data_IF_847615701552
#
_entry.id   IF_847615701552
#
_cell.length_a   1.000
_cell.length_b   1.000
_cell.length_c   1.000
_cell.angle_alpha   90.00
_cell.angle_beta   90.00
_cell.angle_gamma   90.00
#
_symmetry.space_group_name_H-M   'P 1'
#
loop_
_entity.id
_entity.type
_entity.pdbx_description
1 polymer ?
#
# COMPACT_ATOMS: atom_id res chain seq x y z
N UNK A 1 -9.70 -33.47 -21.38
CA UNK A 1 -8.60 -32.33 -21.32
C UNK A 1 -8.05 -32.50 -19.99
N UNK A 2 -6.48 -32.63 -19.59
CA UNK A 2 -6.49 -33.01 -18.33
C UNK A 2 -5.78 -31.83 -18.03
N UNK A 3 -6.75 -31.16 -16.68
CA UNK A 3 -5.81 -29.85 -16.41
C UNK A 3 -4.23 -30.28 -15.21
N UNK A 4 -3.39 -29.47 -16.47
CA UNK A 4 -2.09 -29.53 -15.14
C UNK A 4 -2.23 -28.28 -14.61
N UNK A 5 -2.63 -28.49 -13.39
CA UNK A 5 -2.54 -28.02 -12.27
C UNK A 5 -1.05 -27.13 -12.03
N UNK A 6 -0.53 -26.33 -12.33
CA UNK A 6 1.10 -25.24 -11.94
C UNK A 6 0.99 -24.34 -10.86
N UNK A 7 1.68 -24.79 -9.62
CA UNK A 7 1.02 -24.93 -8.45
C UNK A 7 0.93 -23.91 -7.53
N UNK A 8 0.08 -23.53 -7.36
CA UNK A 8 -0.77 -22.60 -6.08
C UNK A 8 -0.01 -23.67 -4.98
N UNK A 9 1.35 -22.99 -4.37
CA UNK A 9 1.35 -23.65 -3.23
C UNK A 9 0.47 -23.96 -2.20
N UNK A 10 0.19 -25.47 -2.39
CA UNK A 10 -0.88 -25.59 -1.19
C UNK A 10 -1.07 -24.94 0.07
N UNK A 11 -2.13 -25.00 0.40
CA UNK A 11 -2.07 -24.14 1.72
C UNK A 11 -1.76 -25.11 2.50
N UNK A 12 -1.01 -26.21 2.66
CA UNK A 12 -0.04 -26.92 3.82
C UNK A 12 1.52 -26.11 3.59
N UNK A 13 1.78 -26.15 2.24
CA UNK A 13 2.91 -25.09 2.56
C UNK A 13 3.01 -23.66 2.59
N UNK A 14 2.00 -22.90 2.31
CA UNK A 14 2.45 -21.61 3.33
C UNK A 14 1.88 -21.66 4.53
N UNK A 15 1.17 -22.43 5.50
CA UNK A 15 1.41 -22.51 6.57
C UNK A 15 2.38 -23.86 7.17
N UNK A 16 3.40 -24.40 6.22
CA UNK A 16 4.51 -24.31 6.96
C UNK A 16 5.76 -23.02 6.57
N UNK A 17 6.17 -22.37 5.52
CA UNK A 17 6.49 -21.47 5.47
C UNK A 17 6.27 -20.41 6.74
N UNK A 18 5.16 -20.03 6.67
CA UNK A 18 4.46 -19.50 8.03
C UNK A 18 5.03 -19.85 9.41
N UNK A 19 4.72 -20.85 9.68
CA UNK A 19 5.38 -22.00 11.08
C UNK A 19 6.56 -21.63 10.72
N UNK A 20 7.65 -22.12 9.72
CA UNK A 20 9.14 -22.10 10.34
C UNK A 20 9.92 -20.42 10.08
N UNK A 21 9.01 -19.42 9.56
CA UNK A 21 9.20 -18.34 10.03
C UNK A 21 8.81 -18.25 11.19
N UNK A 22 7.81 -17.80 11.98
CA UNK A 22 7.77 -17.76 12.95
C UNK A 22 8.79 -18.74 14.28
N UNK A 23 9.11 -19.58 13.88
CA UNK A 23 10.26 -20.88 14.64
C UNK A 23 11.48 -20.41 14.37
N UNK A 24 11.65 -19.85 13.53
CA UNK A 24 12.84 -19.61 13.19
C UNK A 24 13.47 -17.67 13.31
N UNK A 25 12.37 -17.28 13.98
CA UNK A 25 12.65 -15.99 14.40
C UNK A 25 12.68 -15.27 12.56
N UNK A 26 11.80 -15.41 11.53
CA UNK A 26 12.64 -14.42 10.46
C UNK A 26 11.37 -13.78 9.92
N UNK A 27 11.85 -12.60 9.77
CA UNK A 27 10.63 -12.25 9.57
C UNK A 27 10.83 -11.86 7.95
N UNK A 28 9.30 -12.31 7.29
CA UNK A 28 9.07 -12.08 5.85
C UNK A 28 9.18 -10.47 5.66
N UNK A 29 8.67 -9.90 6.26
CA UNK A 29 8.20 -8.18 6.03
C UNK A 29 8.89 -7.70 7.35
N UNK A 30 9.59 -6.29 6.59
CA UNK A 30 10.07 -5.25 7.41
C UNK A 30 9.28 -3.79 7.16
N UNK A 31 9.32 -3.45 8.44
CA UNK A 31 8.72 -1.92 7.95
C UNK A 31 9.85 -0.62 8.42
N UNK A 32 10.11 0.11 7.60
CA UNK A 32 11.43 0.65 7.24
C UNK A 32 10.66 1.89 7.60
N UNK A 33 10.65 2.86 8.96
CA UNK A 33 10.15 4.40 8.95
C UNK A 33 11.83 5.14 7.66
N UNK A 34 11.30 6.22 6.96
CA UNK A 34 12.09 6.87 5.66
C UNK A 34 12.57 7.81 6.52
N UNK A 35 11.49 8.82 7.50
CA UNK A 35 10.86 10.24 7.63
C UNK A 35 10.16 10.22 8.83
N UNK A 36 10.46 10.74 9.66
CA UNK A 36 9.54 11.49 10.63
C UNK A 36 8.18 12.34 10.33
N UNK A 37 8.80 13.29 9.57
CA UNK A 37 8.14 14.52 9.44
C UNK A 37 7.23 14.09 7.65
N UNK A 38 5.92 15.17 7.69
CA UNK A 38 5.17 14.81 6.81
C UNK A 38 4.24 16.12 6.54
N UNK A 39 4.13 16.31 5.43
CA UNK A 39 3.56 17.49 4.77
C UNK A 39 2.24 17.62 5.27
N UNK A 40 1.20 16.65 5.62
CA UNK A 40 -0.31 16.48 6.19
C UNK A 40 -0.58 16.61 7.30
N UNK A 41 -1.43 17.15 7.93
CA UNK A 41 -2.22 16.83 9.44
C UNK A 41 -3.14 16.29 9.62
N UNK A 42 -3.30 14.54 9.02
CA UNK A 42 -4.70 13.99 9.05
C UNK A 42 -5.51 13.90 10.24
N UNK A 43 -6.67 13.74 9.98
CA UNK A 43 -7.50 13.65 11.34
C UNK A 43 -7.36 12.10 11.62
N UNK A 44 -7.02 11.88 12.79
CA UNK A 44 -6.54 10.71 13.65
C UNK A 44 -5.42 9.84 13.04
N UNK A 45 -4.44 11.09 12.59
CA UNK A 45 -3.10 10.19 11.80
C UNK A 45 -2.09 9.65 13.75
N UNK A 46 -2.10 8.40 13.70
CA UNK A 46 -1.23 7.42 14.63
C UNK A 46 0.38 8.22 14.71
N UNK A 47 0.68 8.38 13.58
CA UNK A 47 2.01 9.04 13.15
C UNK A 47 2.17 9.93 13.95
N UNK A 48 1.49 11.82 13.89
CA UNK A 48 1.34 12.81 14.29
C UNK A 48 1.60 12.70 15.62
N UNK A 49 0.54 11.67 16.66
CA UNK A 49 0.34 11.64 18.12
C UNK A 49 1.83 10.79 18.50
N UNK A 50 2.37 10.37 17.79
CA UNK A 50 2.97 9.45 18.73
C UNK A 50 5.10 9.72 18.39
N UNK A 51 4.81 9.53 16.54
CA UNK A 51 6.21 9.78 16.43
C UNK A 51 7.17 11.09 15.72
N UNK A 52 6.15 12.02 15.10
CA UNK A 52 6.23 13.26 14.53
C UNK A 52 7.35 14.50 15.09
N UNK A 53 6.71 14.54 16.70
CA UNK A 53 7.45 15.26 17.50
C UNK A 53 8.88 14.57 18.04
N UNK A 54 9.08 13.12 17.86
CA UNK A 54 10.28 12.83 18.49
C UNK A 54 11.11 13.12 17.54
N UNK A 55 12.07 13.24 18.54
CA UNK A 55 13.58 14.14 17.80
C UNK A 55 14.44 12.78 17.83
N UNK A 56 14.49 11.70 16.57
CA UNK A 56 15.07 10.73 16.34
C UNK A 56 15.95 10.59 15.05
N UNK A 57 17.03 10.31 15.47
CA UNK A 57 18.40 10.25 14.30
C UNK A 57 17.41 9.44 13.22
N UNK A 58 17.33 10.22 12.07
CA UNK A 58 17.22 9.56 11.10
C UNK A 58 18.03 8.33 10.64
N UNK A 59 17.59 7.32 9.75
CA UNK A 59 18.67 6.62 8.81
C UNK A 59 19.71 7.46 7.95
N UNK A 60 20.44 7.34 7.80
CA UNK A 60 21.51 8.10 6.57
C UNK A 60 21.12 7.12 5.57
N UNK A 61 21.45 7.38 4.46
CA UNK A 61 21.32 6.50 2.89
C UNK A 61 22.28 5.16 2.92
N UNK A 62 23.14 5.39 3.84
CA UNK A 62 24.24 3.76 3.75
C UNK A 62 23.41 2.93 4.60
N UNK A 63 23.42 3.87 6.01
CA UNK A 63 22.62 3.22 6.88
C UNK A 63 21.30 1.92 6.39
N UNK A 64 20.56 2.79 6.21
CA UNK A 64 19.13 2.20 5.23
C UNK A 64 19.68 1.07 4.46
N UNK A 65 20.45 0.94 3.93
CA UNK A 65 21.26 0.10 2.29
C UNK A 65 21.76 -1.31 3.24
N UNK A 66 22.40 -0.92 4.02
CA UNK A 66 22.76 -2.26 5.44
C UNK A 66 22.15 -2.90 6.16
N UNK A 67 20.92 -1.82 6.38
CA UNK A 67 19.80 -2.24 7.18
C UNK A 67 19.04 -3.57 6.29
N UNK A 68 18.47 -2.78 5.24
CA UNK A 68 18.14 -3.64 4.19
C UNK A 68 18.55 -4.79 4.25
N UNK A 69 19.81 -4.92 3.97
CA UNK A 69 21.18 -6.22 3.56
C UNK A 69 20.78 -6.98 4.64
N UNK A 70 21.06 -6.62 5.76
CA UNK A 70 21.02 -7.43 7.08
C UNK A 70 19.55 -7.88 7.16
N UNK A 71 18.73 -7.62 6.72
CA UNK A 71 16.98 -7.89 7.12
C UNK A 71 17.02 -8.73 5.94
N UNK A 72 17.41 -8.79 4.78
CA UNK A 72 17.22 -9.95 3.40
C UNK A 72 18.29 -11.44 4.33
N UNK A 73 19.13 -11.16 4.44
CA UNK A 73 20.29 -12.32 5.12
C UNK A 73 19.09 -12.88 6.23
N UNK A 74 18.49 -12.27 6.90
CA UNK A 74 17.84 -12.44 7.77
C UNK A 74 15.96 -13.02 7.42
N UNK A 75 15.70 -13.27 6.10
CA UNK A 75 14.98 -13.85 5.23
C UNK A 75 13.67 -12.71 4.89
N UNK A 76 13.82 -11.61 5.19
CA UNK A 76 12.73 -10.16 4.71
C UNK A 76 13.29 -10.53 3.60
N UNK A 77 11.37 -10.47 2.90
CA UNK A 77 11.30 -10.20 1.36
C UNK A 77 10.89 -9.03 0.69
N UNK A 78 9.68 -8.55 1.87
CA UNK A 78 8.94 -7.49 1.22
C UNK A 78 9.13 -6.10 2.21
N UNK A 79 9.57 -5.38 1.75
CA UNK A 79 10.17 -3.91 2.44
C UNK A 79 9.27 -2.74 2.59
N UNK A 80 8.62 -2.40 3.40
CA UNK A 80 7.71 -1.36 3.97
C UNK A 80 7.98 -0.01 3.99
N UNK A 81 8.11 0.66 3.22
CA UNK A 81 9.27 2.17 3.08
C UNK A 81 7.98 3.21 3.89
N UNK A 82 7.48 3.48 5.13
CA UNK A 82 6.80 4.21 5.85
C UNK A 82 7.24 5.59 6.68
N UNK A 83 6.57 6.03 7.50
CA UNK A 83 6.97 7.08 8.23
C UNK A 83 5.72 8.18 8.22
N UNK A 84 6.35 9.26 8.48
CA UNK A 84 5.50 10.96 7.56
C UNK A 84 4.88 10.70 6.39
N UNK A 85 6.10 11.25 5.75
CA UNK A 85 5.77 11.23 4.19
C UNK A 85 6.86 10.55 3.71
N UNK A 86 7.24 9.24 3.45
CA UNK A 86 8.44 8.91 2.71
C UNK A 86 8.76 9.64 1.36
N UNK A 87 8.22 9.83 0.71
CA UNK A 87 8.16 10.64 -0.92
C UNK A 87 8.85 11.99 -0.45
N UNK A 88 8.63 12.42 0.43
CA UNK A 88 10.10 14.03 0.89
C UNK A 88 11.49 13.21 1.00
N UNK A 89 11.63 12.04 1.26
CA UNK A 89 12.84 11.99 0.81
C UNK A 89 13.22 11.09 -0.32
N UNK A 90 12.87 11.43 -1.61
CA UNK A 90 12.61 10.58 -3.05
C UNK A 90 13.78 9.83 -2.95
N UNK A 91 15.08 10.36 -2.72
CA UNK A 91 16.22 10.34 -3.27
C UNK A 91 16.58 8.60 -2.41
N UNK A 92 16.38 8.97 -0.93
CA UNK A 92 16.83 7.63 0.14
C UNK A 92 15.74 6.70 -0.53
N UNK A 93 14.58 6.67 -0.96
CA UNK A 93 13.29 5.64 -0.92
C UNK A 93 13.67 5.03 -2.46
N UNK A 94 14.54 5.87 -3.32
CA UNK A 94 14.78 5.37 -4.53
C UNK A 94 16.12 3.92 -4.52
N UNK A 95 17.15 4.86 -3.32
CA UNK A 95 18.34 4.22 -3.40
C UNK A 95 18.07 2.77 -2.87
N UNK A 96 17.07 2.98 -1.62
CA UNK A 96 16.86 1.35 -0.97
C UNK A 96 16.06 0.60 -1.68
N UNK A 97 14.95 1.05 -2.59
CA UNK A 97 14.37 0.44 -3.53
C UNK A 97 14.93 -0.55 -4.32
N UNK A 98 16.41 0.37 -5.15
CA UNK A 98 16.82 -0.16 -6.07
C UNK A 98 17.81 -1.29 -5.58
N UNK A 99 18.30 -1.19 -4.00
CA UNK A 99 18.91 -1.90 -3.37
C UNK A 99 18.40 -3.77 -2.76
N UNK A 100 16.94 -3.32 -2.45
CA UNK A 100 15.98 -4.20 -2.67
C UNK A 100 15.81 -4.93 -3.51
N UNK A 101 15.49 -4.46 -4.93
CA UNK A 101 15.06 -4.88 -5.68
C UNK A 101 16.27 -5.72 -6.47
N UNK A 102 17.79 -5.24 -6.14
CA UNK A 102 18.68 -6.43 -6.50
C UNK A 102 18.74 -7.19 -5.50
N UNK A 103 18.32 -7.27 -4.80
CA UNK A 103 18.29 -8.75 -3.81
C UNK A 103 17.07 -9.69 -4.34
N UNK A 104 16.49 -9.27 -4.76
CA UNK A 104 15.24 -9.78 -5.73
C UNK A 104 14.03 -9.75 -4.61
N UNK A 105 14.13 -8.59 -3.83
CA UNK A 105 12.92 -8.19 -2.69
C UNK A 105 11.97 -7.79 -3.43
N UNK A 106 10.64 -7.28 -2.69
CA UNK A 106 9.69 -6.02 -3.21
C UNK A 106 9.40 -5.50 -2.01
N UNK A 107 10.45 -3.79 -3.18
CA UNK A 107 9.42 -3.24 -2.15
C UNK A 107 7.79 -2.38 -1.74
N UNK A 108 7.32 -1.62 -0.78
CA UNK A 108 6.05 -1.42 -0.50
C UNK A 108 6.20 -0.01 0.23
N UNK A 109 5.79 0.94 -1.13
CA UNK A 109 5.88 2.58 -0.35
C UNK A 109 4.59 2.94 -0.16
N UNK A 110 4.50 3.28 0.91
CA UNK A 110 3.24 3.90 1.90
C UNK A 110 3.36 5.25 1.53
N UNK A 111 2.37 5.86 0.68
CA UNK A 111 2.16 7.62 0.80
C UNK A 111 1.27 8.03 0.85
N UNK A 112 0.81 8.93 1.19
CA UNK A 112 -0.20 10.33 1.36
C UNK A 112 -0.18 10.96 -0.62
N UNK A 113 0.15 10.05 -1.09
CA UNK A 113 0.35 10.09 -2.90
C UNK A 113 0.56 11.77 -3.66
N UNK A 114 1.08 12.78 -2.41
CA UNK A 114 1.32 14.07 -3.17
C UNK A 114 2.99 14.70 -3.51
N UNK A 115 3.74 14.05 -3.02
CA UNK A 115 4.82 14.40 -3.78
C UNK A 115 5.12 13.37 -5.48
N UNK A 116 4.17 12.71 -5.80
CA UNK A 116 3.98 12.22 -7.07
C UNK A 116 4.37 10.72 -7.08
N UNK A 117 4.69 9.97 -7.90
CA UNK A 117 4.92 9.07 -8.11
C UNK A 117 5.80 8.75 -9.35
N UNK A 118 7.10 7.87 -8.98
CA UNK A 118 7.82 7.60 -10.22
C UNK A 118 7.16 6.58 -11.67
N UNK A 119 7.48 6.81 -12.76
CA UNK A 119 6.46 6.31 -13.42
C UNK A 119 6.96 4.85 -13.62
N UNK A 120 5.86 4.02 -14.00
CA UNK A 120 5.48 2.46 -13.99
C UNK A 120 6.91 2.00 -14.35
N UNK A 121 7.31 1.17 -13.82
CA UNK A 121 8.42 0.33 -13.56
C UNK A 121 9.67 1.09 -13.79
N UNK A 122 10.04 2.57 -13.76
CA UNK A 122 11.07 3.15 -13.36
C UNK A 122 12.02 2.78 -11.74
N UNK A 123 11.02 2.26 -10.75
CA UNK A 123 11.66 1.56 -9.73
C UNK A 123 11.01 0.21 -9.86
N UNK A 124 12.03 -0.60 -10.06
CA UNK A 124 12.06 -2.35 -9.83
C UNK A 124 11.35 -2.48 -8.88
N UNK A 125 10.42 -4.07 -9.48
CA UNK A 125 9.97 -4.59 -7.89
C UNK A 125 8.97 -3.80 -6.48
N UNK A 126 8.76 -2.76 -7.18
CA UNK A 126 7.65 -2.10 -6.18
C UNK A 126 6.78 -1.63 -6.39
N UNK A 127 5.69 -1.42 -5.30
CA UNK A 127 4.34 -0.57 -4.91
C UNK A 127 4.38 -0.10 -4.63
N UNK A 128 3.37 1.07 -4.87
CA UNK A 128 2.58 2.27 -4.17
C UNK A 128 1.00 1.67 -3.06
N UNK A 129 1.32 1.97 -2.71
CA UNK A 129 0.24 1.65 -0.70
C UNK A 129 -0.42 3.34 -0.94
N UNK A 130 -1.42 4.07 -1.65
CA UNK A 130 -1.45 5.69 -2.18
C UNK A 130 -2.51 5.72 -0.67
N UNK A 131 -2.20 6.46 -0.04
CA UNK A 131 -3.47 6.94 1.22
C UNK A 131 -4.67 7.15 0.65
N UNK A 132 -5.81 6.80 1.00
CA UNK A 132 -6.91 7.69 0.00
C UNK A 132 -8.55 6.93 1.05
N UNK A 133 -9.13 8.19 1.71
CA UNK A 133 -9.81 7.96 2.67
C UNK A 133 -11.29 8.07 1.86
N UNK A 134 -11.90 7.81 0.88
CA UNK A 134 -13.02 8.46 0.37
C UNK A 134 -12.91 9.01 -1.15
N UNK A 135 -14.38 9.34 -1.50
CA UNK A 135 -14.22 10.67 -2.90
C UNK A 135 -13.58 11.67 -1.95
N UNK A 136 -13.86 12.80 -2.31
CA UNK A 136 -13.13 13.90 -2.32
C UNK A 136 -13.70 14.41 -0.62
N UNK A 137 -14.92 14.14 -0.28
CA UNK A 137 -15.66 14.39 1.15
C UNK A 137 -15.15 13.78 1.45
N UNK A 138 -15.16 12.51 1.79
CA UNK A 138 -14.17 11.64 2.61
C UNK A 138 -12.44 12.18 3.01
N UNK A 139 -12.08 12.58 1.69
CA UNK A 139 -10.30 12.87 1.47
C UNK A 139 -10.03 14.35 2.41
N UNK A 140 -10.89 15.18 2.04
CA UNK A 140 -10.89 16.63 2.81
C UNK A 140 -11.25 16.10 4.54
N UNK A 141 -11.93 15.54 4.60
CA UNK A 141 -12.36 15.10 5.79
C UNK A 141 -11.32 14.55 6.41
N UNK A 142 -10.81 13.48 6.14
CA UNK A 142 -9.75 12.93 6.61
C UNK A 142 -7.95 13.56 6.49
N UNK A 143 -7.90 14.22 5.30
CA UNK A 143 -6.59 14.51 5.02
C UNK A 143 -6.19 15.84 4.66
N UNK A 144 -7.79 16.72 4.22
CA UNK A 144 -7.75 17.77 3.74
C UNK A 144 -6.87 18.62 3.19
N UNK A 145 -6.35 20.15 2.98
CA UNK A 145 -5.30 20.27 1.83
C UNK A 145 -3.72 20.38 1.94
N UNK A 146 -3.14 19.67 0.79
CA UNK A 146 -1.63 19.97 1.14
C UNK A 146 -1.53 21.73 0.96
N UNK A 147 -0.64 21.89 2.13
CA UNK A 147 -0.23 23.38 2.17
C UNK A 147 0.71 23.76 1.62
N UNK A 148 1.96 22.82 1.74
CA UNK A 148 3.15 22.54 0.67
C UNK A 148 3.09 22.71 -0.77
N UNK A 149 2.17 22.12 -1.37
CA UNK A 149 1.62 22.25 -2.91
C UNK A 149 0.21 22.87 -3.07
N UNK A 150 -0.50 23.42 -2.47
CA UNK A 150 -1.11 24.50 -2.53
C UNK A 150 -2.37 23.59 -3.08
N UNK A 151 -2.71 22.48 -2.92
CA UNK A 151 -3.66 22.12 -3.83
C UNK A 151 -4.66 20.75 -3.07
N UNK A 152 -5.40 20.43 -3.31
CA UNK A 152 -6.68 19.28 -2.94
C UNK A 152 -5.63 17.86 -3.05
N UNK A 153 -5.46 17.19 -1.83
CA UNK A 153 -5.10 16.12 -1.73
C UNK A 153 -5.84 15.04 -2.35
N UNK A 154 -6.73 14.90 -2.48
CA UNK A 154 -7.77 14.16 -3.61
C UNK A 154 -7.42 14.67 -4.83
N UNK A 155 -6.91 15.76 -5.76
CA UNK A 155 -6.62 15.58 -6.57
C UNK A 155 -5.44 15.00 -7.08
N UNK A 156 -4.75 15.11 -5.97
CA UNK A 156 -3.26 14.14 -6.28
C UNK A 156 -3.45 13.07 -6.19
N UNK A 157 -4.09 12.73 -5.48
CA UNK A 157 -4.36 10.87 -5.24
C UNK A 157 -4.89 10.48 -6.32
N UNK A 158 -5.80 10.87 -6.74
CA UNK A 158 -5.99 10.99 -7.82
C UNK A 158 -5.55 11.03 -9.34
N UNK A 159 -4.46 12.08 -9.63
CA UNK A 159 -3.70 11.66 -10.55
C UNK A 159 -2.52 10.79 -10.53
N UNK A 160 -1.96 10.25 -9.38
CA UNK A 160 -1.04 9.54 -9.19
C UNK A 160 -1.88 8.04 -9.10
N UNK A 161 -3.14 7.82 -8.84
CA UNK A 161 -3.41 6.47 -8.89
C UNK A 161 -4.78 5.62 -9.72
N UNK A 162 -4.95 7.33 -10.62
CA UNK A 162 -5.24 6.92 -12.04
C UNK A 162 -4.87 6.09 -12.91
N UNK A 163 -5.37 4.97 -13.44
CA UNK A 163 -4.55 4.01 -14.88
C UNK A 163 -2.95 3.15 -13.89
N UNK A 164 -2.54 3.20 -13.14
CA UNK A 164 -1.70 2.81 -12.62
C UNK A 164 -2.00 1.25 -11.32
N UNK A 165 -1.46 0.74 -12.39
CA UNK A 165 -1.51 -1.43 -11.69
C UNK A 165 -0.96 -1.40 -10.93
N UNK A 166 0.59 -0.90 -10.41
CA UNK A 166 1.51 -0.65 -9.47
C UNK A 166 0.96 -0.10 -8.30
N UNK A 167 -0.36 0.47 -8.33
CA UNK A 167 -0.81 1.09 -7.02
C UNK A 167 -1.49 0.84 -6.78
N UNK A 168 -2.09 0.30 -5.21
CA UNK A 168 -3.10 -0.03 -4.17
C UNK A 168 -3.82 1.33 -3.37
N UNK A 169 -5.30 1.34 -3.44
CA UNK A 169 -5.46 2.63 -2.58
C UNK A 169 -5.38 1.84 -1.39
N UNK A 170 -4.95 2.58 0.00
CA UNK A 170 -5.09 2.32 1.38
C UNK A 170 -6.04 3.21 1.88
N UNK A 171 -7.10 2.64 2.84
CA UNK A 171 -8.02 3.40 3.21
C UNK A 171 -7.54 3.29 4.93
N UNK A 172 -8.02 4.40 6.22
CA UNK A 172 -8.29 4.22 7.24
C UNK A 172 -9.61 4.33 7.48
N UNK A 173 -10.24 3.37 7.88
CA UNK A 173 -12.42 3.43 8.31
C UNK A 173 -12.10 4.41 9.69
N UNK A 174 -12.74 4.99 9.60
CA UNK A 174 -13.29 5.83 10.89
C UNK A 174 -14.47 6.42 10.79
N UNK A 175 -15.08 7.26 12.31
CA UNK A 175 -16.59 7.70 12.17
C UNK A 175 -16.44 8.83 10.83
N UNK A 176 -15.52 9.77 10.33
CA UNK A 176 -14.99 10.28 9.72
C UNK A 176 -15.09 10.29 8.26
N UNK A 177 -15.29 8.96 7.50
CA UNK A 177 -15.51 8.76 6.46
C UNK A 177 -15.81 7.09 6.26
N UNK A 178 -16.65 6.50 7.28
CA UNK A 178 -17.60 5.06 6.99
C UNK A 178 -18.27 5.25 6.53
N UNK A 179 -19.21 6.59 6.23
CA UNK A 179 -20.63 6.77 4.89
C UNK A 179 -19.80 7.70 3.76
N UNK A 180 -18.92 7.29 3.91
CA UNK A 180 -18.06 7.48 1.98
C UNK A 180 -17.50 6.16 1.65
N UNK A 181 -17.78 4.90 2.59
CA UNK A 181 -17.32 3.68 1.77
C UNK A 181 -18.64 3.06 1.13
N UNK A 182 -18.86 3.31 -0.49
CA UNK A 182 -19.95 3.28 -1.02
C UNK A 182 -20.18 3.18 -2.50
N UNK A 183 -20.60 2.07 -3.00
CA UNK A 183 -20.89 2.39 -4.64
C UNK A 183 -21.70 1.41 -5.02
N UNK A 184 -23.00 1.21 -5.50
CA UNK A 184 -23.87 0.63 -6.03
C UNK A 184 -23.20 -0.54 -7.24
N UNK A 185 -22.65 -0.01 -7.93
CA UNK A 185 -21.55 -0.46 -9.43
C UNK A 185 -20.59 -0.98 -9.67
N UNK A 186 -20.31 -1.61 -8.39
CA UNK A 186 -18.39 -2.43 -8.07
C UNK A 186 -18.83 -3.53 -8.07
N UNK A 187 -18.56 -3.82 -9.32
CA UNK A 187 -18.20 -5.63 -9.37
C UNK A 187 -18.11 -7.14 -7.36
N UNK A 188 -17.48 -5.57 -6.87
CA UNK A 188 -16.77 -5.64 -5.43
C UNK A 188 -18.12 -5.87 -4.35
N UNK A 189 -18.81 -5.81 -4.88
CA UNK A 189 -20.20 -6.19 -3.98
C UNK A 189 -20.46 -7.21 -4.04
N UNK A 190 -19.79 -8.00 -4.25
CA UNK A 190 -19.90 -10.02 -3.83
C UNK A 190 -18.92 -9.93 -2.89
N UNK A 191 -17.79 -9.29 -2.61
CA UNK A 191 -16.58 -9.59 -1.54
C UNK A 191 -17.02 -8.65 -0.12
N UNK A 192 -17.71 -9.70 0.90
CA UNK A 192 -17.74 -8.77 1.86
C UNK A 192 -16.69 -8.67 3.02
N UNK A 193 -16.89 -6.93 3.04
CA UNK A 193 -16.07 -6.03 3.67
C UNK A 193 -16.93 -5.79 5.27
N UNK A 194 -16.18 -6.67 6.50
CA UNK A 194 -17.36 -6.49 7.55
C UNK A 194 -16.52 -5.51 8.57
N UNK A 195 -17.05 -4.78 9.42
CA UNK A 195 -16.07 -3.82 10.43
C UNK A 195 -15.85 -4.88 11.63
N UNK A 196 -15.21 -4.41 12.33
CA UNK A 196 -15.02 -5.35 13.86
C UNK A 196 -15.97 -5.45 14.61
N UNK A 197 -17.06 -4.56 14.80
CA UNK A 197 -18.43 -4.94 15.38
C UNK A 197 -19.23 -5.78 14.27
N UNK A 198 -18.73 -6.40 13.23
CA UNK A 198 -19.96 -7.23 12.46
C UNK A 198 -20.48 -6.62 11.34
N UNK A 199 -20.52 -5.14 11.56
CA UNK A 199 -21.75 -4.51 10.64
C UNK A 199 -20.64 -4.80 9.21
N UNK A 200 -21.39 -5.13 7.81
CA UNK A 200 -21.29 -5.12 6.64
C UNK A 200 -20.94 -3.59 6.36
N UNK A 201 -19.85 -3.29 5.45
CA UNK A 201 -19.79 -1.73 4.62
C UNK A 201 -19.94 -1.93 3.12
N UNK A 202 -20.28 -1.18 2.20
CA UNK A 202 -20.64 -0.80 1.39
C UNK A 202 -18.84 0.03 0.53
N UNK A 203 -18.42 -0.35 -0.67
CA UNK A 203 -17.84 -1.07 -0.98
C UNK A 203 -16.26 -0.16 -2.04
N UNK A 204 -16.84 0.92 -2.83
CA UNK A 204 -16.30 1.81 -3.21
C UNK A 204 -15.54 3.02 -2.56
N UNK A 205 -13.71 3.58 -2.83
CA UNK A 205 -12.93 4.07 -2.08
C UNK A 205 -12.94 5.33 -3.14
N UNK A 206 -13.35 5.61 -4.05
CA UNK A 206 -13.76 6.73 -5.29
C UNK A 206 -15.25 6.94 -4.88
N UNK A 207 -15.88 6.40 -4.40
CA UNK A 207 -17.41 6.59 -4.28
C UNK A 207 -18.20 6.62 -5.40
N UNK A 208 -19.54 6.58 -5.31
CA UNK A 208 -20.20 6.31 -6.60
C UNK A 208 -20.04 6.55 -7.95
N UNK A 209 -19.04 7.81 -8.33
CA UNK A 209 -18.73 8.05 -9.99
C UNK A 209 -17.06 7.85 -9.86
N UNK A 210 -17.15 6.31 -9.22
CA UNK A 210 -14.99 5.73 -9.58
C UNK A 210 -15.14 5.63 -10.71
N UNK A 211 -14.61 5.32 -11.99
CA UNK A 211 -14.10 4.52 -13.10
C UNK A 211 -13.27 3.55 -12.78
N UNK A 212 -14.45 2.75 -13.32
CA UNK A 212 -14.17 0.92 -12.66
C UNK A 212 -12.93 0.37 -14.09
N UNK A 213 -13.19 1.15 -14.76
CA UNK A 213 -12.61 0.83 -16.63
C UNK A 213 -10.64 1.13 -15.97
N UNK A 214 -10.46 2.12 -14.70
CA UNK A 214 -9.52 2.01 -14.31
C UNK A 214 -8.93 2.11 -13.49
N UNK A 215 -9.39 1.55 -12.61
CA UNK A 215 -9.42 1.71 -10.96
C UNK A 215 -7.99 0.22 -10.70
N UNK A 216 -7.35 0.39 -9.97
CA UNK A 216 -5.76 -0.68 -9.40
C UNK A 216 -6.56 -1.07 -7.96
N UNK A 217 -8.02 -1.21 -7.90
CA UNK A 217 -8.47 -2.10 -6.47
C UNK A 217 -7.94 -3.28 -6.31
N UNK A 218 -7.47 -4.21 -5.04
CA UNK A 218 -7.00 -5.46 -5.11
C UNK A 218 -7.98 -6.35 -5.11
N UNK A 219 -9.38 -5.65 -5.13
CA UNK A 219 -10.29 -6.84 -5.08
C UNK A 219 -10.70 -6.87 -6.45
N UNK A 220 -11.10 -5.90 -7.91
CA UNK A 220 -11.46 -6.02 -8.72
C UNK A 220 -10.15 -6.70 -9.36
N UNK A 221 -8.39 -6.11 -9.15
CA UNK A 221 -7.47 -6.86 -10.27
C UNK A 221 -7.81 -8.19 -9.57
N UNK A 222 -7.72 -8.71 -8.41
CA UNK A 222 -8.24 -10.07 -8.52
C UNK A 222 -9.40 -11.03 -8.97
N UNK A 223 -10.15 -10.14 -8.74
CA UNK A 223 -11.65 -10.84 -9.72
C UNK A 223 -11.03 -11.12 -11.18
N UNK A 224 -10.84 -9.91 -11.76
CA UNK A 224 -10.43 -10.23 -12.85
C UNK A 224 -9.30 -11.24 -13.27
N UNK A 225 -8.48 -11.47 -12.24
CA UNK A 225 -7.72 -12.62 -12.64
C UNK A 225 -8.01 -13.92 -12.32
N UNK A 226 -8.84 -14.10 -11.65
CA UNK A 226 -9.53 -15.38 -11.38
C UNK A 226 -10.64 -15.03 -12.31
N UNK A 227 -11.21 -14.27 -12.91
CA UNK A 227 -12.68 -14.96 -14.18
C UNK A 227 -11.37 -14.80 -15.78
N UNK A 228 -10.65 -14.55 -15.59
CA UNK A 228 -9.98 -14.54 -16.94
C UNK A 228 -8.69 -15.81 -16.95
N UNK A 229 -8.78 -16.06 -15.65
CA UNK A 229 -7.17 -17.15 -15.60
C UNK A 229 -5.91 -16.32 -15.76
N UNK A 230 -5.93 -15.30 -15.45
CA UNK A 230 -4.95 -14.61 -15.39
C UNK A 230 -3.92 -15.17 -14.18
N UNK A 231 -3.62 -15.85 -13.72
CA UNK A 231 -3.06 -16.43 -12.61
C UNK A 231 -1.34 -15.64 -12.26
N UNK A 232 -1.10 -14.99 -13.03
CA UNK A 232 0.32 -13.95 -12.70
C UNK A 232 0.16 -12.94 -11.93
N UNK A 233 -1.06 -12.01 -12.77
CA UNK A 233 -1.30 -10.88 -11.56
C UNK A 233 -2.03 -11.28 -10.41
N UNK A 234 -3.10 -11.85 -10.24
CA UNK A 234 -3.35 -12.82 -8.91
C UNK A 234 -2.15 -12.98 -8.20
N UNK A 235 -1.03 -13.37 -8.09
CA UNK A 235 -0.25 -13.68 -7.22
C UNK A 235 0.57 -12.72 -5.99
N UNK A 236 -0.17 -11.62 -6.07
CA UNK A 236 0.01 -10.58 -5.52
C UNK A 236 -0.42 -9.93 -4.09
N UNK A 237 -1.66 -11.13 -3.73
CA UNK A 237 -1.88 -11.57 -2.18
C UNK A 237 -1.46 -12.48 -1.67
N UNK A 238 -0.09 -12.43 -1.92
CA UNK A 238 -0.05 -13.84 -0.15
C UNK A 238 1.22 -13.08 -0.07
#
# INVERSE_FOLDING_TARGET
MKWSTNPVLSFPLIRLALWQAEKRKRPLIASINVVNRCNLHCAGCYWTKTEREEDREELSLEDGAELIHRLWKRGTRHFFFIGGEPMTEREKVERWVREVARFGGVSIIVTNGTYGLPAPNEWPRTRYYVSCDGDRQGMDRVRGFDVIHKTSVFEQVKTVAMNRKDVKLAMTISKLNVDRIGSPRCPTFIAQSIRADGQLIERCIFGPEGDCSRCGCNIYTSFVAIREGDHETARFLT
#
